data_IF_333809490381
#
_entry.id   IF_333809490381
#
_cell.length_a   1.000
_cell.length_b   1.000
_cell.length_c   1.000
_cell.angle_alpha   90.00
_cell.angle_beta   90.00
_cell.angle_gamma   90.00
#
_symmetry.space_group_name_H-M   'P 1'
#
loop_
_entity.id
_entity.type
_entity.pdbx_description
1 polymer ?
#
# COMPACT_ATOMS: atom_id res chain seq x y z
N UNK A 1 -24.59 14.21 -1.11
CA UNK A 1 -24.05 12.93 -1.92
C UNK A 1 -23.28 13.15 -3.50
N UNK A 2 -21.55 13.53 -3.13
CA UNK A 2 -20.98 13.50 -4.08
C UNK A 2 -20.52 11.89 -4.76
N UNK A 3 -21.00 10.83 -5.58
CA UNK A 3 -20.99 10.09 -6.46
C UNK A 3 -19.35 10.00 -6.64
N UNK A 4 -18.27 9.15 -6.33
CA UNK A 4 -17.19 9.56 -6.75
C UNK A 4 -17.09 9.06 -8.25
N UNK A 5 -16.65 9.70 -9.48
CA UNK A 5 -16.87 9.16 -10.60
C UNK A 5 -15.45 8.18 -10.48
N UNK A 6 -15.71 6.68 -10.34
CA UNK A 6 -14.82 5.54 -10.53
C UNK A 6 -14.83 5.56 -11.85
N UNK A 7 -13.63 5.57 -12.67
CA UNK A 7 -13.59 5.30 -14.12
C UNK A 7 -13.94 4.42 -14.36
N UNK A 8 -14.42 3.61 -15.50
CA UNK A 8 -15.29 2.24 -15.79
C UNK A 8 -14.00 1.77 -16.32
N UNK A 9 -13.27 0.52 -15.94
CA UNK A 9 -12.49 -0.26 -16.12
C UNK A 9 -12.46 -0.87 -17.58
N UNK A 10 -11.85 -0.05 -18.80
CA UNK A 10 -11.99 -0.65 -19.79
C UNK A 10 -11.17 -1.85 -20.63
N UNK A 11 -12.22 -3.00 -20.79
CA UNK A 11 -11.96 -3.90 -21.81
C UNK A 11 -10.54 -3.53 -22.89
N UNK A 12 -9.58 -3.12 -22.88
CA UNK A 12 -8.97 -2.50 -23.84
C UNK A 12 -7.12 -3.05 -24.48
N UNK A 13 -7.41 -4.09 -25.76
CA UNK A 13 -6.22 -4.77 -25.48
C UNK A 13 -4.84 -4.08 -25.49
N UNK A 14 -3.45 -4.91 -24.84
CA UNK A 14 -2.21 -4.18 -24.99
C UNK A 14 -1.78 -3.16 -23.69
N UNK A 15 -2.16 -4.41 -22.78
CA UNK A 15 -1.92 -3.75 -21.02
C UNK A 15 -1.29 -3.95 -19.96
N UNK A 16 -0.16 -3.27 -19.85
CA UNK A 16 0.27 -3.35 -18.66
C UNK A 16 -0.66 -2.82 -17.56
N UNK A 17 -0.44 -3.85 -16.49
CA UNK A 17 -1.46 -4.59 -15.66
C UNK A 17 -1.55 -3.11 -14.16
N UNK A 18 -2.85 -2.31 -14.22
CA UNK A 18 -3.00 -1.54 -13.24
C UNK A 18 -2.26 -1.56 -12.11
N UNK A 19 -1.40 -0.48 -11.29
CA UNK A 19 -1.01 -0.79 -10.23
C UNK A 19 -1.51 0.31 -9.34
N UNK A 20 -1.16 0.63 -8.15
CA UNK A 20 -1.39 1.44 -7.27
C UNK A 20 -0.27 1.15 -6.15
N UNK A 21 -0.19 1.75 -5.25
CA UNK A 21 0.57 2.11 -3.53
C UNK A 21 -0.85 2.06 -2.61
N UNK A 22 -0.73 0.76 -2.08
CA UNK A 22 -1.65 0.78 -0.67
C UNK A 22 -0.36 1.61 0.67
N UNK A 23 -1.19 2.45 1.27
CA UNK A 23 -0.07 2.94 2.43
C UNK A 23 -0.72 2.82 3.53
N UNK A 24 -0.33 2.01 4.23
CA UNK A 24 -1.27 1.17 5.80
C UNK A 24 -0.39 2.25 6.94
N UNK A 25 -1.15 2.91 7.71
CA UNK A 25 -0.72 3.72 8.72
C UNK A 25 -1.21 3.17 10.32
N UNK A 26 -0.41 3.35 11.26
CA UNK A 26 -0.44 2.77 12.55
C UNK A 26 -1.68 2.96 13.38
N UNK A 27 -1.78 2.11 14.33
CA UNK A 27 -3.27 1.97 15.00
C UNK A 27 -2.91 3.32 16.27
N UNK A 28 -1.53 3.98 16.01
CA UNK A 28 -1.43 5.31 17.27
C UNK A 28 -2.11 6.15 16.53
N UNK A 29 -2.85 6.28 15.25
CA UNK A 29 -2.90 7.51 14.60
C UNK A 29 -4.78 7.07 14.77
N UNK A 30 -5.09 6.00 15.13
CA UNK A 30 -6.78 5.54 15.10
C UNK A 30 -7.38 5.79 17.04
N UNK A 31 -6.98 5.99 17.63
CA UNK A 31 -7.20 6.57 19.17
C UNK A 31 -7.52 8.01 19.25
N UNK A 32 -8.89 8.24 19.26
CA UNK A 32 -9.66 9.15 19.81
C UNK A 32 -9.80 10.07 18.42
N UNK A 33 -10.36 11.26 19.42
CA UNK A 33 -11.28 12.19 18.31
C UNK A 33 -10.23 13.04 16.86
N UNK A 34 -9.07 12.71 17.66
CA UNK A 34 -8.27 13.14 16.53
C UNK A 34 -7.40 12.76 15.35
N UNK A 35 -8.04 11.23 15.26
CA UNK A 35 -8.13 10.44 14.23
C UNK A 35 -7.93 11.42 12.64
N UNK A 36 -9.23 11.84 12.26
CA UNK A 36 -9.37 12.37 11.36
C UNK A 36 -8.55 13.73 10.80
N UNK A 37 -8.30 14.49 11.61
CA UNK A 37 -7.09 15.05 11.53
C UNK A 37 -5.51 14.55 11.02
N UNK A 38 -5.14 14.04 11.17
CA UNK A 38 -3.86 12.31 11.63
C UNK A 38 -4.16 12.13 9.78
N UNK A 39 -5.14 11.57 9.84
CA UNK A 39 -5.72 11.30 8.22
C UNK A 39 -5.53 12.11 7.20
N UNK A 40 -5.88 13.56 7.34
CA UNK A 40 -6.45 14.07 6.79
C UNK A 40 -4.62 14.63 6.47
N UNK A 41 -3.66 14.76 7.37
CA UNK A 41 -2.36 15.61 7.67
C UNK A 41 -1.49 14.60 6.23
N UNK A 42 -1.88 13.32 6.67
CA UNK A 42 -1.11 11.79 6.27
C UNK A 42 -1.48 11.91 4.24
N UNK A 43 -2.84 12.07 3.95
CA UNK A 43 -3.23 12.73 2.81
C UNK A 43 -2.55 13.57 1.66
N UNK A 44 -2.76 15.23 2.79
CA UNK A 44 -1.72 16.12 2.06
C UNK A 44 -0.67 15.81 1.83
N UNK A 45 0.20 15.18 3.26
CA UNK A 45 1.51 15.13 2.54
C UNK A 45 2.17 14.20 1.47
N UNK A 46 1.11 12.86 1.70
CA UNK A 46 1.72 11.20 0.32
C UNK A 46 1.03 12.77 -1.27
N UNK A 47 -0.34 13.80 -1.18
CA UNK A 47 -0.45 14.30 -2.50
C UNK A 47 0.19 15.61 -2.58
N UNK A 48 1.01 15.72 -1.53
CA UNK A 48 2.22 16.78 -2.27
C UNK A 48 3.69 16.29 -2.31
N UNK A 49 3.71 14.87 -2.16
CA UNK A 49 4.72 14.23 -2.52
C UNK A 49 4.14 13.51 -3.77
N UNK A 50 3.55 13.23 -4.20
CA UNK A 50 2.97 12.61 -5.53
C UNK A 50 3.19 13.88 -6.65
N UNK A 51 2.93 14.92 -6.71
CA UNK A 51 3.30 15.49 -7.33
C UNK A 51 4.47 15.80 -8.38
N UNK A 52 5.41 15.60 -7.65
CA UNK A 52 7.23 15.60 -7.98
C UNK A 52 7.25 14.25 -8.65
N UNK A 53 6.42 13.23 -8.73
CA UNK A 53 6.60 12.36 -9.73
C UNK A 53 5.36 11.98 -10.73
N UNK A 54 4.47 12.31 -11.19
CA UNK A 54 3.26 12.82 -11.96
C UNK A 54 2.07 12.91 -11.41
N UNK A 55 1.17 12.50 -12.36
CA UNK A 55 -0.27 12.51 -11.81
C UNK A 55 -0.84 11.36 -11.16
N UNK A 56 -0.89 11.50 -10.27
CA UNK A 56 -1.75 10.62 -8.73
C UNK A 56 -3.12 10.99 -8.12
N UNK A 57 -4.18 10.23 -7.99
CA UNK A 57 -4.72 10.12 -7.39
C UNK A 57 -4.43 9.91 -5.92
N UNK A 58 -4.99 10.62 -4.92
CA UNK A 58 -4.61 9.91 -3.62
C UNK A 58 -5.82 10.26 -2.50
N UNK A 59 -6.35 8.81 -2.13
CA UNK A 59 -7.56 9.10 -1.52
C UNK A 59 -7.76 7.91 -0.12
N UNK A 60 -8.38 7.73 0.35
CA UNK A 60 -8.55 7.22 2.02
C UNK A 60 -9.56 6.51 1.46
N UNK A 61 -9.06 5.50 2.11
CA UNK A 61 -10.51 4.26 2.28
C UNK A 61 -10.15 2.99 2.91
N UNK A 62 -11.40 2.95 3.88
CA UNK A 62 -10.87 1.49 5.29
C UNK A 62 -9.61 1.79 5.56
N UNK A 63 -9.27 2.80 6.48
CA UNK A 63 -7.71 2.55 6.94
C UNK A 63 -6.81 2.57 6.04
N UNK A 64 -6.87 2.74 4.56
CA UNK A 64 -5.74 2.81 3.63
C UNK A 64 -5.67 4.12 3.37
N UNK A 65 -4.68 4.84 2.55
CA UNK A 65 -4.41 5.58 1.71
C UNK A 65 -4.09 4.82 0.53
N UNK A 66 -4.80 5.23 -0.46
CA UNK A 66 -4.20 4.36 -1.81
C UNK A 66 -3.44 5.81 -2.74
N UNK A 67 -2.65 5.64 -3.57
CA UNK A 67 -2.20 6.68 -4.37
C UNK A 67 -2.10 5.88 -5.91
N UNK A 68 -2.84 5.82 -6.87
CA UNK A 68 -3.22 5.61 -7.75
C UNK A 68 -2.62 6.55 -9.12
N UNK A 69 -1.77 6.09 -10.06
CA UNK A 69 -1.37 6.75 -11.30
C UNK A 69 -3.04 6.95 -11.77
N UNK A 70 -2.59 8.28 -12.40
CA UNK A 70 -3.60 8.55 -13.59
C UNK A 70 -3.13 8.25 -15.00
N UNK A 71 -1.77 8.30 -15.11
CA UNK A 71 -1.26 8.02 -16.40
C UNK A 71 -0.27 7.15 -16.51
N UNK A 72 0.31 7.05 -17.54
CA UNK A 72 1.86 5.82 -17.49
C UNK A 72 3.03 6.32 -17.50
N UNK A 73 3.20 7.66 -17.50
CA UNK A 73 3.88 8.76 -16.83
C UNK A 73 4.21 8.63 -15.41
N UNK A 74 3.37 8.50 -14.68
CA UNK A 74 3.63 8.70 -13.58
C UNK A 74 5.19 7.28 -12.75
N UNK A 75 5.72 8.19 -12.32
CA UNK A 75 6.95 7.58 -11.69
C UNK A 75 6.11 6.81 -9.98
N UNK A 76 6.12 5.50 -10.36
CA UNK A 76 5.62 4.66 -9.75
C UNK A 76 6.72 4.47 -8.37
N UNK A 77 8.03 3.76 -8.87
CA UNK A 77 9.15 3.88 -7.85
C UNK A 77 9.55 5.06 -7.06
N UNK A 78 9.30 6.28 -7.97
CA UNK A 78 10.15 7.65 -7.40
C UNK A 78 8.79 7.98 -6.15
N UNK A 79 7.43 7.74 -6.46
CA UNK A 79 6.41 7.49 -5.49
C UNK A 79 6.71 6.49 -4.48
N UNK A 80 6.75 5.70 -4.50
CA UNK A 80 7.17 4.44 -3.67
C UNK A 80 8.30 5.05 -2.49
N UNK A 81 9.40 5.44 -3.09
CA UNK A 81 10.26 5.70 -2.35
C UNK A 81 10.16 6.95 -1.40
N UNK A 82 9.36 7.75 -1.98
CA UNK A 82 9.37 8.89 -0.77
C UNK A 82 7.69 8.75 -0.33
N UNK A 83 6.81 7.78 -0.53
CA UNK A 83 6.06 7.77 0.34
C UNK A 83 6.70 6.35 1.49
N UNK A 84 7.55 5.60 1.73
CA UNK A 84 8.03 5.08 2.74
C UNK A 84 9.05 6.19 3.62
N UNK A 85 9.26 7.81 3.26
CA UNK A 85 9.76 8.66 4.15
C UNK A 85 8.56 9.57 5.12
N UNK A 86 7.49 9.33 4.68
CA UNK A 86 6.16 10.12 5.07
C UNK A 86 6.08 9.52 7.03
N UNK A 87 6.33 10.22 7.63
CA UNK A 87 5.91 9.89 8.94
C UNK A 87 4.67 9.21 8.79
N UNK A 88 4.00 8.02 9.96
CA UNK A 88 2.96 7.60 10.42
C UNK A 88 2.30 6.62 9.20
N UNK A 89 3.06 6.37 8.21
CA UNK A 89 2.89 5.42 7.36
C UNK A 89 3.67 4.57 7.31
N UNK A 90 3.41 2.85 7.85
CA UNK A 90 3.90 1.88 8.75
C UNK A 90 4.43 0.94 7.31
N UNK A 91 3.61 0.85 6.45
CA UNK A 91 3.66 -0.19 5.75
C UNK A 91 3.20 -0.16 3.93
N UNK A 92 3.97 -0.12 3.07
CA UNK A 92 3.54 0.15 1.76
C UNK A 92 3.71 -1.11 0.56
N UNK A 93 2.70 -1.53 -0.15
CA UNK A 93 2.42 -2.73 -0.75
C UNK A 93 2.14 -1.79 -1.50
N UNK A 94 2.82 -2.32 -3.51
CA UNK A 94 2.52 -2.21 -4.87
C UNK A 94 2.05 -3.11 -4.80
N UNK A 95 0.75 -3.12 -5.56
CA UNK A 95 -0.28 -3.94 -5.57
C UNK A 95 -1.14 -3.84 -7.08
N UNK A 96 -1.48 -5.29 -7.56
CA UNK A 96 -1.77 -4.69 -9.26
C UNK A 96 -3.21 -4.74 -8.52
N UNK A 97 -4.39 -4.37 -9.08
CA UNK A 97 -5.85 -3.50 -9.44
C UNK A 97 -6.53 -5.05 -10.23
N UNK A 98 -7.38 -5.51 -9.77
CA UNK A 98 -8.36 -6.13 -10.80
C UNK A 98 -9.70 -6.06 -9.78
N UNK A 99 -10.62 -6.76 -10.84
CA UNK A 99 -12.17 -7.10 -10.79
C UNK A 99 -12.35 -7.86 -9.32
N UNK A 100 -13.34 -7.76 -8.58
CA UNK A 100 -14.04 -8.10 -7.77
C UNK A 100 -14.80 -9.84 -8.19
N UNK A 101 -13.85 -10.78 -8.93
CA UNK A 101 -14.39 -12.31 -9.40
C UNK A 101 -12.98 -13.03 -9.22
N UNK A 102 -13.34 -14.27 -8.90
CA UNK A 102 -11.99 -15.17 -8.46
C UNK A 102 -11.51 -15.23 -9.54
N UNK A 103 -12.08 -15.48 -10.93
CA UNK A 103 -11.31 -15.78 -12.22
C UNK A 103 -10.30 -14.41 -12.33
N UNK A 104 -10.97 -12.89 -12.14
CA UNK A 104 -9.78 -12.14 -11.83
C UNK A 104 -8.81 -12.07 -11.41
N UNK A 105 -9.39 -12.53 -10.23
CA UNK A 105 -8.47 -12.49 -9.14
C UNK A 105 -6.74 -13.72 -9.48
N UNK A 106 -7.22 -14.33 -9.93
CA UNK A 106 -6.48 -15.52 -9.67
C UNK A 106 -5.53 -15.74 -11.66
N UNK A 107 -6.04 -14.86 -12.45
CA UNK A 107 -5.61 -14.53 -13.93
C UNK A 107 -4.77 -13.54 -13.63
N UNK A 108 -4.83 -12.40 -12.32
CA UNK A 108 -3.98 -11.39 -12.02
C UNK A 108 -2.55 -11.82 -11.08
N UNK A 109 -3.21 -12.69 -9.76
CA UNK A 109 -1.93 -14.19 -9.24
C UNK A 109 -1.22 -14.34 -10.48
N UNK A 110 -1.49 -15.21 -11.75
CA UNK A 110 -0.87 -16.04 -12.30
C UNK A 110 0.38 -14.89 -13.44
N UNK A 111 0.00 -13.82 -13.86
CA UNK A 111 0.35 -12.57 -14.52
C UNK A 111 1.49 -11.93 -13.15
N UNK A 112 0.93 -11.49 -12.44
CA UNK A 112 1.84 -10.72 -11.55
C UNK A 112 2.68 -11.07 -10.09
N UNK A 113 2.04 -12.18 -10.04
CA UNK A 113 3.07 -12.33 -8.96
C UNK A 113 4.22 -13.48 -8.98
N UNK A 114 4.51 -14.37 -10.45
CA UNK A 114 5.48 -15.11 -10.71
C UNK A 114 7.04 -14.47 -10.22
N UNK A 115 7.20 -12.96 -10.99
CA UNK A 115 8.21 -11.85 -10.82
C UNK A 115 8.87 -11.79 -8.88
N UNK A 116 7.82 -11.85 -8.35
CA UNK A 116 8.19 -11.72 -7.15
C UNK A 116 8.15 -12.61 -6.02
N UNK A 117 8.22 -14.32 -7.25
CA UNK A 117 8.43 -15.78 -6.27
C UNK A 117 10.00 -15.89 -6.59
N UNK A 118 10.41 -15.12 -8.41
CA UNK A 118 11.71 -15.87 -8.60
C UNK A 118 12.73 -16.25 -7.42
N UNK A 119 13.37 -17.19 -7.65
CA UNK A 119 14.45 -17.17 -6.81
C UNK A 119 14.04 -17.92 -5.07
N UNK A 120 12.95 -17.90 -4.81
CA UNK A 120 12.23 -18.45 -3.75
C UNK A 120 11.79 -19.66 -3.62
N UNK A 121 11.51 -20.43 -2.43
CA UNK A 121 11.27 -21.84 -2.21
C UNK A 121 9.84 -22.09 -2.10
N UNK A 122 8.92 -21.44 -0.80
CA UNK A 122 7.92 -21.13 -0.67
C UNK A 122 7.38 -20.10 -0.40
N UNK A 123 6.03 -20.05 -0.15
CA UNK A 123 5.12 -18.71 -0.47
C UNK A 123 3.69 -19.68 0.84
N UNK A 124 2.96 -18.69 1.31
CA UNK A 124 1.81 -18.52 1.70
C UNK A 124 1.01 -17.38 0.82
N UNK A 125 -0.54 -17.43 1.13
CA UNK A 125 -1.55 -16.38 0.31
C UNK A 125 -2.27 -16.09 2.03
N UNK A 126 -2.80 -14.96 2.20
CA UNK A 126 -3.25 -14.20 2.69
C UNK A 126 -4.09 -13.46 2.17
N UNK A 127 -5.56 -13.87 2.30
CA UNK A 127 -6.40 -13.71 2.20
C UNK A 127 -7.36 -12.16 3.02
N UNK A 128 -7.78 -11.46 2.85
CA UNK A 128 -8.55 -9.98 3.27
C UNK A 128 -9.58 -9.71 2.78
N UNK A 129 -10.81 -10.06 3.45
CA UNK A 129 -12.32 -9.89 2.58
C UNK A 129 -12.84 -9.01 3.78
N UNK A 130 -12.84 -7.66 2.97
CA UNK A 130 -13.34 -6.24 3.41
C UNK A 130 -15.31 -6.14 2.79
N UNK A 131 -15.37 -6.51 2.24
CA UNK A 131 -16.56 -6.64 0.90
C UNK A 131 -17.30 -8.14 1.84
N UNK A 132 -18.29 -8.14 2.21
CA UNK A 132 -19.03 -9.16 2.78
C UNK A 132 -19.84 -9.49 2.20
N UNK A 133 -20.24 -8.77 0.66
CA UNK A 133 -20.93 -9.05 -0.37
C UNK A 133 -20.37 -10.11 -1.26
N UNK A 134 -18.94 -10.18 -1.30
CA UNK A 134 -18.30 -11.57 -2.17
C UNK A 134 -18.54 -12.92 -1.84
N UNK A 135 -18.65 -13.79 -2.39
CA UNK A 135 -19.20 -14.83 -2.32
C UNK A 135 -18.65 -16.04 -1.75
N UNK A 136 -16.88 -15.78 -1.45
CA UNK A 136 -16.09 -16.62 -0.87
C UNK A 136 -15.68 -16.11 0.43
N UNK A 137 -15.76 -16.80 1.21
CA UNK A 137 -14.97 -16.16 2.53
C UNK A 137 -13.27 -16.06 2.50
N UNK A 138 -12.63 -15.85 3.13
CA UNK A 138 -11.02 -15.35 3.37
C UNK A 138 -10.41 -16.47 2.83
N UNK A 139 -10.40 -17.56 3.53
CA UNK A 139 -9.95 -19.00 3.68
C UNK A 139 -10.05 -19.53 1.84
N UNK A 140 -11.14 -19.56 1.53
CA UNK A 140 -11.46 -19.63 0.18
C UNK A 140 -10.71 -18.77 -0.79
N UNK A 141 -10.85 -17.90 -0.56
CA UNK A 141 -10.05 -16.92 -1.39
C UNK A 141 -8.24 -17.42 -1.24
N UNK A 142 -7.61 -17.53 -0.36
CA UNK A 142 -6.58 -18.08 0.05
C UNK A 142 -6.05 -19.08 -0.71
N UNK A 143 -6.91 -20.23 -0.67
CA UNK A 143 -7.01 -21.70 -1.24
C UNK A 143 -7.23 -21.39 -2.56
N UNK A 144 -7.73 -20.93 -3.38
CA UNK A 144 -7.97 -21.01 -5.35
C UNK A 144 -6.93 -19.82 -5.26
N UNK A 145 -6.29 -18.35 -4.51
CA UNK A 145 -5.22 -17.82 -5.08
C UNK A 145 -4.18 -18.52 -5.21
N UNK A 146 -3.79 -19.57 -4.01
CA UNK A 146 -2.85 -20.40 -3.82
C UNK A 146 -2.44 -21.67 -5.01
N UNK A 147 -3.76 -22.03 -5.47
CA UNK A 147 -3.87 -22.94 -6.54
C UNK A 147 -3.19 -21.91 -7.58
N UNK A 148 -3.70 -21.16 -8.12
CA UNK A 148 -3.34 -20.34 -8.97
C UNK A 148 -1.66 -19.74 -8.92
N UNK A 149 -0.93 -19.79 -7.99
CA UNK A 149 0.44 -19.37 -7.76
C UNK A 149 1.00 -20.74 -8.12
N UNK A 150 0.60 -21.98 -7.64
CA UNK A 150 1.19 -23.50 -7.69
C UNK A 150 1.30 -23.81 -9.66
N UNK A 151 0.03 -23.32 -10.16
CA UNK A 151 0.15 -23.09 -11.54
C UNK A 151 1.11 -22.55 -12.38
N UNK A 152 1.42 -21.20 -12.07
CA UNK A 152 2.22 -20.63 -12.50
C UNK A 152 3.37 -20.49 -12.09
N UNK A 153 3.96 -21.05 -10.97
CA UNK A 153 5.70 -20.92 -10.52
C UNK A 153 5.37 -22.52 -10.27
N UNK A 154 6.40 -23.50 -11.38
CA UNK A 154 7.00 -24.51 -10.76
C UNK A 154 7.61 -24.56 -9.94
N UNK A 155 7.73 -26.04 -9.26
CA UNK A 155 8.51 -25.73 -8.21
C UNK A 155 8.59 -25.44 -6.27
N UNK A 156 7.47 -23.95 -6.55
CA UNK A 156 7.08 -23.74 -5.40
C UNK A 156 6.48 -24.41 -4.52
N UNK A 157 6.68 -24.04 -3.11
CA UNK A 157 5.73 -24.83 -2.01
C UNK A 157 4.69 -24.12 -1.49
N UNK A 158 3.80 -24.77 -0.69
CA UNK A 158 2.94 -23.88 0.38
C UNK A 158 3.93 -24.17 1.64
N UNK A 159 3.93 -22.92 2.32
CA UNK A 159 4.47 -23.34 4.00
C UNK A 159 3.85 -21.86 4.42
N UNK A 160 3.02 -22.52 5.47
CA UNK A 160 2.17 -21.50 6.17
C UNK A 160 2.64 -20.90 7.49
N UNK A 161 3.83 -22.07 7.63
CA UNK A 161 4.58 -21.40 9.22
C UNK A 161 5.70 -20.09 8.82
N UNK A 162 6.65 -20.70 7.77
CA UNK A 162 8.03 -19.77 7.50
C UNK A 162 7.90 -19.81 6.18
N UNK A 163 6.89 -18.99 5.44
CA UNK A 163 7.05 -18.74 3.83
C UNK A 163 8.24 -17.86 3.88
N UNK A 164 9.01 -17.88 2.27
CA UNK A 164 9.73 -17.43 2.24
C UNK A 164 8.97 -15.73 1.97
N UNK A 165 7.96 -15.87 1.03
CA UNK A 165 6.91 -14.49 -0.22
C UNK A 165 5.33 -14.51 0.62
N UNK A 166 4.94 -14.03 1.63
CA UNK A 166 3.50 -13.82 1.29
C UNK A 166 2.79 -13.26 0.47
N UNK A 167 1.96 -13.65 -0.06
CA UNK A 167 0.99 -13.14 -1.21
C UNK A 167 0.05 -13.24 -0.93
N UNK A 168 -0.59 -11.59 -0.96
CA UNK A 168 -1.79 -10.88 0.16
C UNK A 168 -2.68 -10.49 -1.10
N UNK A 169 -4.20 -10.90 -1.37
CA UNK A 169 -5.37 -10.45 -1.86
C UNK A 169 -5.80 -10.05 -0.64
N UNK A 170 -6.45 -8.97 -1.47
CA UNK A 170 -7.59 -7.53 -0.68
C UNK A 170 -8.75 -7.78 -1.25
N UNK A 171 -9.61 -8.37 -0.78
CA UNK A 171 -10.95 -8.15 -1.59
C UNK A 171 -11.71 -6.89 -0.65
N UNK A 172 -11.76 -5.32 -1.68
CA UNK A 172 -12.58 -4.52 -0.90
C UNK A 172 -14.09 -3.67 -1.72
N UNK A 173 -14.18 -3.13 -1.24
CA UNK A 173 -15.65 -2.52 -1.40
C UNK A 173 -16.05 -2.34 -3.37
N UNK A 174 -14.48 -1.56 -3.94
CA UNK A 174 -14.47 -1.19 -5.32
C UNK A 174 -13.85 -2.30 -6.00
N UNK A 175 -12.84 -2.93 -5.29
CA UNK A 175 -11.59 -3.75 -6.49
C UNK A 175 -11.30 -4.93 -5.57
N UNK A 176 -10.48 -5.62 -5.89
CA UNK A 176 -9.82 -6.73 -5.61
C UNK A 176 -8.27 -6.03 -5.55
N UNK A 177 -6.90 -6.46 -4.94
CA UNK A 177 -5.50 -6.14 -5.15
C UNK A 177 -5.03 -7.24 -4.71
N UNK A 178 -3.28 -7.39 -5.55
CA UNK A 178 -3.03 -8.61 -5.22
C UNK A 178 -1.62 -8.00 -4.81
N UNK A 179 -0.93 -8.38 -4.21
CA UNK A 179 0.69 -7.79 -4.12
C UNK A 179 1.40 -9.39 -3.46
N UNK A 180 2.67 -9.16 -3.45
CA UNK A 180 3.61 -10.17 -2.84
C UNK A 180 4.50 -9.11 -2.02
N UNK A 181 4.26 -9.38 -0.35
CA UNK A 181 5.33 -8.10 0.15
C UNK A 181 4.91 -6.69 0.67
N UNK A 182 5.57 -5.82 1.40
CA UNK A 182 5.32 -4.55 1.67
C UNK A 182 6.50 -4.40 2.27
N UNK A 183 6.51 -2.56 1.70
CA UNK A 183 8.26 -1.73 2.05
C UNK A 183 7.92 -1.55 3.40
N UNK A 184 9.15 -1.58 4.39
CA UNK A 184 8.68 -0.95 5.93
C UNK A 184 8.83 0.91 5.47
N UNK A 185 7.55 1.33 6.04
CA UNK A 185 7.21 2.69 6.10
C UNK A 185 8.27 3.60 6.98
N UNK A 186 8.11 4.93 7.16
CA UNK A 186 9.00 5.58 8.37
C UNK A 186 8.63 5.65 9.70
N UNK A 187 7.19 5.17 9.98
CA UNK A 187 6.06 4.90 11.36
C UNK A 187 5.85 6.27 11.94
N UNK A 188 5.93 5.88 13.11
CA UNK A 188 6.05 7.32 13.79
C UNK A 188 4.39 8.18 14.00
N UNK A 189 4.69 9.35 13.73
CA UNK A 189 3.36 10.01 13.87
C UNK A 189 3.78 11.20 12.63
N UNK A 190 2.28 11.79 12.41
CA UNK A 190 2.85 12.82 11.01
C UNK A 190 3.50 13.63 11.38
N UNK A 191 4.12 14.37 10.32
CA UNK A 191 4.70 15.76 10.71
C UNK A 191 4.08 16.88 11.39
N UNK A 192 3.99 17.89 12.01
CA UNK A 192 3.13 18.88 12.20
C UNK A 192 2.33 18.57 13.27
N UNK A 193 1.81 17.63 13.73
CA UNK A 193 0.46 17.13 14.18
C UNK A 193 0.79 17.18 16.26
N UNK A 194 1.97 17.43 16.58
CA UNK A 194 2.61 17.75 18.10
C UNK A 194 2.57 19.41 18.19
N UNK A 195 2.11 19.88 17.73
CA UNK A 195 2.52 21.76 18.03
C UNK A 195 3.95 21.53 17.89
N UNK A 196 4.57 22.84 18.48
CA UNK A 196 5.63 23.60 18.51
C UNK A 196 6.42 22.85 19.61
N UNK A 197 7.39 22.37 19.23
CA UNK A 197 8.19 21.72 20.56
C UNK A 197 9.98 22.85 20.69
N UNK A 198 10.14 23.11 21.87
CA UNK A 198 11.42 24.00 22.35
C UNK A 198 12.45 22.86 22.39
N UNK A 199 13.23 23.05 21.53
CA UNK A 199 14.43 21.82 22.14
C UNK A 199 15.75 22.63 22.81
N UNK A 200 15.67 22.18 23.73
CA UNK A 200 17.16 22.29 24.28
C UNK A 200 18.28 21.74 23.78
N UNK A 201 19.39 22.45 22.72
CA UNK A 201 20.04 21.68 22.22
C UNK A 201 21.42 21.46 23.60
N UNK A 202 22.19 20.13 23.34
CA UNK A 202 22.70 20.29 24.44
C UNK A 202 23.71 19.10 23.45
N UNK A 203 25.43 18.70 23.89
CA UNK A 203 26.12 17.50 23.25
C UNK A 203 25.81 16.37 23.72
N UNK A 204 24.33 15.91 23.88
CA UNK A 204 23.72 14.23 24.05
C UNK A 204 23.41 13.66 22.90
N UNK A 205 23.63 12.61 22.20
CA UNK A 205 23.09 12.09 20.74
C UNK A 205 22.15 12.50 20.54
N UNK A 206 20.75 12.51 20.91
CA UNK A 206 19.12 12.65 21.16
C UNK A 206 18.73 13.89 20.72
N UNK A 207 19.87 14.72 20.87
CA UNK A 207 19.26 16.21 20.71
C UNK A 207 20.15 16.78 19.41
N UNK A 208 21.51 16.00 18.78
CA UNK A 208 21.77 15.85 17.76
C UNK A 208 20.99 15.27 16.37
N UNK A 209 20.52 14.03 17.05
CA UNK A 209 19.19 13.22 16.20
C UNK A 209 18.32 13.91 16.03
N UNK A 210 17.67 14.78 16.68
CA UNK A 210 16.04 15.41 16.99
C UNK A 210 16.63 16.89 15.58
N UNK A 211 17.43 17.11 15.75
CA UNK A 211 17.89 18.35 15.23
C UNK A 211 17.78 17.75 13.94
N UNK A 212 18.59 17.03 13.36
CA UNK A 212 18.99 16.69 11.80
C UNK A 212 17.54 15.87 11.54
N UNK A 213 16.79 15.22 12.12
CA UNK A 213 15.23 14.97 11.89
C UNK A 213 14.61 16.19 11.11
N UNK A 214 14.80 16.96 11.98
CA UNK A 214 13.63 18.24 12.12
C UNK A 214 14.09 18.95 10.64
N UNK A 215 15.62 19.42 10.67
CA UNK A 215 16.53 19.96 9.62
C UNK A 215 15.85 19.75 7.91
N UNK A 216 15.59 18.41 7.82
CA UNK A 216 14.95 18.01 6.95
C UNK A 216 13.59 18.02 6.73
N UNK A 217 12.55 18.65 7.28
CA UNK A 217 11.28 18.53 7.52
C UNK A 217 11.43 20.90 7.04
N UNK A 218 12.12 21.15 7.62
CA UNK A 218 12.13 23.33 7.15
C UNK A 218 12.33 23.64 6.29
N UNK A 219 13.14 22.61 4.92
CA UNK A 219 13.79 23.07 3.43
C UNK A 219 12.69 23.58 2.65
N UNK A 220 11.42 23.45 2.88
CA UNK A 220 10.48 23.62 2.15
C UNK A 220 9.18 25.01 2.07
N UNK A 221 9.55 25.95 2.87
CA UNK A 221 8.89 27.40 2.91
C UNK A 221 9.64 28.21 2.09
#
# INVERSE_FOLDING_TARGET
GRRGRYGRYGTGEGIGMKEILLCKYGEIILKGANRRYFEDMLERQLKRKARAHGNFNVYRAQSTLYVEPLDEAADMDGMLADACRVFGIISIARAAVCEKSMESICATVKQYIPPALAGKRSFKVEAKRSDKRFPLDSMQIAAEAGAAVLESVPGIRVDVHHPDVTVRVEVREYAAYVHAGSVKGAGGMPVGTNGRGLLLLSGGIDSVSYTHLRAHETRHD
#
